data_IF_566258642083
#
_entry.id   IF_566258642083
#
_cell.length_a   1.000
_cell.length_b   1.000
_cell.length_c   1.000
_cell.angle_alpha   90.00
_cell.angle_beta   90.00
_cell.angle_gamma   90.00
#
_symmetry.space_group_name_H-M   'P 1'
#
loop_
_entity.id
_entity.type
_entity.pdbx_description
1 polymer ?
#
# COMPACT_ATOMS: atom_id res chain seq x y z
N UNK A 1 -42.78 -69.76 -50.30
CA UNK A 1 -42.57 -68.56 -50.61
C UNK A 1 -42.65 -67.51 -49.64
N UNK A 2 -44.41 -67.15 -49.93
CA UNK A 2 -45.16 -66.01 -49.70
C UNK A 2 -45.51 -65.73 -48.11
N UNK A 3 -44.90 -66.66 -47.05
CA UNK A 3 -44.78 -66.31 -45.23
C UNK A 3 -43.26 -65.75 -45.23
N UNK A 4 -42.17 -66.25 -46.28
CA UNK A 4 -41.22 -65.46 -46.09
C UNK A 4 -40.90 -63.87 -46.82
N UNK A 5 -42.32 -63.70 -47.37
CA UNK A 5 -42.53 -61.92 -47.78
C UNK A 5 -42.69 -61.40 -47.00
N UNK A 6 -43.93 -62.20 -46.46
CA UNK A 6 -44.52 -61.05 -45.21
C UNK A 6 -43.39 -61.27 -44.10
N UNK A 7 -42.84 -61.83 -43.69
CA UNK A 7 -41.44 -61.64 -42.75
C UNK A 7 -40.34 -60.73 -42.82
N UNK A 8 -40.42 -60.31 -44.27
CA UNK A 8 -39.46 -59.35 -44.65
C UNK A 8 -40.14 -57.76 -44.67
N UNK A 9 -41.31 -58.02 -45.32
CA UNK A 9 -41.96 -56.67 -44.62
C UNK A 9 -42.14 -56.14 -43.81
N UNK A 10 -43.08 -56.96 -42.83
CA UNK A 10 -42.88 -56.88 -41.48
C UNK A 10 -41.40 -56.38 -40.68
N UNK A 11 -40.25 -57.00 -40.98
CA UNK A 11 -39.17 -56.44 -40.42
C UNK A 11 -38.78 -55.28 -40.89
N UNK A 12 -39.06 -54.43 -42.40
CA UNK A 12 -38.72 -53.47 -42.76
C UNK A 12 -39.60 -52.43 -42.21
N UNK A 13 -40.85 -53.05 -41.82
CA UNK A 13 -41.55 -51.73 -40.94
C UNK A 13 -41.55 -51.58 -39.79
N UNK A 14 -41.32 -52.72 -39.14
CA UNK A 14 -40.29 -52.15 -37.23
C UNK A 14 -39.08 -51.58 -37.77
N UNK A 15 -38.35 -51.84 -38.33
CA UNK A 15 -36.91 -50.94 -38.69
C UNK A 15 -37.47 -49.38 -38.79
N UNK A 16 -38.24 -49.06 -40.17
CA UNK A 16 -39.02 -47.71 -40.19
C UNK A 16 -39.34 -47.42 -39.00
N UNK A 17 -40.29 -48.45 -38.25
CA UNK A 17 -41.03 -47.38 -37.07
C UNK A 17 -39.29 -47.26 -36.05
N UNK A 18 -38.82 -48.01 -35.37
CA UNK A 18 -37.42 -47.91 -35.09
C UNK A 18 -36.85 -46.66 -35.23
N UNK A 19 -36.78 -46.38 -36.35
CA UNK A 19 -35.62 -45.63 -36.98
C UNK A 19 -36.65 -43.91 -37.40
N UNK A 20 -37.65 -43.92 -37.14
CA UNK A 20 -38.64 -42.79 -37.00
C UNK A 20 -38.67 -42.23 -35.76
N UNK A 21 -38.62 -43.10 -34.74
CA UNK A 21 -38.73 -43.21 -33.17
C UNK A 21 -37.61 -42.39 -32.46
N UNK A 22 -36.44 -43.24 -33.46
CA UNK A 22 -35.17 -42.94 -32.68
C UNK A 22 -35.00 -41.46 -33.03
N UNK A 23 -35.19 -40.78 -34.65
CA UNK A 23 -35.31 -39.55 -35.83
C UNK A 23 -36.15 -38.85 -34.29
N UNK A 24 -37.02 -39.10 -33.86
CA UNK A 24 -37.96 -37.62 -33.17
C UNK A 24 -37.48 -37.94 -31.73
N UNK A 25 -37.08 -38.84 -31.27
CA UNK A 25 -36.84 -39.16 -29.21
C UNK A 25 -35.29 -38.00 -29.89
N UNK A 26 -34.02 -38.44 -30.53
CA UNK A 26 -33.10 -37.49 -30.81
C UNK A 26 -32.83 -36.04 -31.25
N UNK A 27 -34.06 -36.05 -31.61
CA UNK A 27 -34.56 -34.29 -32.16
C UNK A 27 -35.33 -33.62 -30.93
N UNK A 28 -35.81 -34.37 -30.52
CA UNK A 28 -36.82 -33.94 -29.26
C UNK A 28 -35.56 -33.72 -28.00
N UNK A 29 -34.62 -34.60 -27.79
CA UNK A 29 -33.50 -34.60 -26.72
C UNK A 29 -32.59 -34.06 -27.23
N UNK A 30 -32.11 -33.74 -28.53
CA UNK A 30 -31.05 -32.24 -28.93
C UNK A 30 -31.74 -30.88 -28.67
N UNK A 31 -33.11 -30.72 -28.26
CA UNK A 31 -33.57 -29.70 -28.03
C UNK A 31 -32.91 -28.51 -27.02
N UNK A 32 -31.44 -28.67 -26.78
CA UNK A 32 -30.53 -27.60 -25.80
C UNK A 32 -30.83 -26.19 -26.55
N UNK A 33 -31.25 -25.65 -27.28
CA UNK A 33 -31.78 -24.55 -27.44
C UNK A 33 -32.29 -24.25 -26.42
N UNK A 34 -33.36 -24.47 -25.55
CA UNK A 34 -33.02 -23.72 -24.12
C UNK A 34 -32.25 -23.12 -23.46
N UNK A 35 -31.26 -24.42 -23.03
CA UNK A 35 -29.83 -24.30 -22.49
C UNK A 35 -29.20 -22.81 -22.73
N UNK A 36 -29.25 -23.21 -24.33
CA UNK A 36 -28.20 -22.00 -25.31
C UNK A 36 -28.66 -20.71 -24.79
N UNK A 37 -30.40 -20.58 -24.96
CA UNK A 37 -30.91 -19.30 -24.91
C UNK A 37 -30.78 -19.11 -23.09
N UNK A 38 -31.01 -19.94 -22.55
CA UNK A 38 -30.38 -19.61 -20.66
C UNK A 38 -28.34 -19.03 -20.69
N UNK A 39 -27.70 -20.13 -21.31
CA UNK A 39 -26.05 -19.54 -21.35
C UNK A 39 -26.54 -18.13 -21.71
N UNK A 40 -26.85 -17.63 -22.80
CA UNK A 40 -26.93 -16.61 -23.58
C UNK A 40 -27.78 -15.04 -22.63
N UNK A 41 -28.47 -15.43 -22.25
CA UNK A 41 -29.01 -14.73 -21.09
C UNK A 41 -28.22 -14.89 -20.08
N UNK A 42 -27.22 -15.31 -19.19
CA UNK A 42 -26.71 -15.35 -18.32
C UNK A 42 -25.08 -14.56 -18.31
N UNK A 43 -24.78 -15.22 -20.05
CA UNK A 43 -24.29 -14.38 -20.66
C UNK A 43 -24.21 -12.89 -20.82
N UNK A 44 -25.12 -12.43 -21.14
CA UNK A 44 -25.70 -10.82 -20.69
C UNK A 44 -26.07 -10.61 -19.63
N UNK A 45 -26.06 -10.82 -18.21
CA UNK A 45 -26.48 -10.56 -17.61
C UNK A 45 -24.98 -10.31 -17.04
N UNK A 46 -24.18 -11.38 -16.83
CA UNK A 46 -22.85 -11.05 -16.81
C UNK A 46 -22.02 -10.06 -17.25
N UNK A 47 -22.22 -9.62 -18.48
CA UNK A 47 -21.71 -8.70 -19.38
C UNK A 47 -22.12 -7.29 -18.91
N UNK A 48 -23.54 -7.08 -18.26
CA UNK A 48 -24.02 -5.83 -17.65
C UNK A 48 -23.49 -5.92 -15.97
N UNK A 49 -23.09 -6.89 -15.66
CA UNK A 49 -22.40 -6.84 -14.16
C UNK A 49 -21.40 -6.21 -14.21
N UNK A 50 -21.00 -6.97 -15.05
CA UNK A 50 -19.05 -6.87 -15.64
C UNK A 50 -19.27 -4.86 -16.02
N UNK A 51 -19.86 -4.64 -16.80
CA UNK A 51 -19.53 -3.22 -17.17
C UNK A 51 -20.19 -2.39 -16.22
N UNK A 52 -21.28 -2.65 -15.04
CA UNK A 52 -21.27 -1.85 -14.21
C UNK A 52 -20.14 -2.08 -13.27
N UNK A 53 -19.37 -2.91 -12.73
CA UNK A 53 -18.60 -3.02 -12.19
C UNK A 53 -17.03 -2.45 -12.58
N UNK A 54 -16.75 -2.38 -13.68
CA UNK A 54 -16.06 -2.14 -14.45
C UNK A 54 -16.01 -0.36 -14.54
N UNK A 55 -16.82 0.47 -14.46
CA UNK A 55 -17.75 1.47 -14.50
C UNK A 55 -17.09 2.14 -13.00
N UNK A 56 -17.28 1.86 -12.29
CA UNK A 56 -17.23 1.67 -10.73
C UNK A 56 -15.84 2.01 -10.22
N UNK A 57 -14.98 0.93 -10.65
CA UNK A 57 -13.72 0.62 -10.72
C UNK A 57 -13.09 1.69 -11.57
N UNK A 58 -13.54 2.05 -12.72
CA UNK A 58 -12.86 3.33 -13.18
C UNK A 58 -13.47 4.22 -12.66
N UNK A 59 -14.20 4.97 -11.99
CA UNK A 59 -14.85 6.02 -11.52
C UNK A 59 -13.69 6.02 -9.93
N UNK A 60 -13.60 4.76 -9.38
CA UNK A 60 -12.70 5.27 -8.10
C UNK A 60 -11.23 4.88 -8.51
N UNK A 61 -10.70 4.68 -9.60
CA UNK A 61 -9.12 4.74 -10.16
C UNK A 61 -9.27 6.05 -10.31
N UNK A 62 -9.74 6.80 -11.35
CA UNK A 62 -10.04 8.57 -11.48
C UNK A 62 -9.67 8.92 -10.13
N UNK A 63 -10.62 9.00 -9.22
CA UNK A 63 -10.71 10.15 -7.98
C UNK A 63 -9.24 9.72 -7.34
N UNK A 64 -8.79 8.29 -7.06
CA UNK A 64 -7.60 7.68 -6.44
C UNK A 64 -6.13 8.47 -7.59
N UNK A 65 -6.63 8.61 -8.75
CA UNK A 65 -5.17 9.36 -9.12
C UNK A 65 -5.29 10.58 -9.11
N UNK A 66 -6.55 11.51 -9.04
CA UNK A 66 -6.80 12.70 -9.13
C UNK A 66 -6.42 13.42 -7.08
N UNK A 67 -6.21 12.41 -6.62
CA UNK A 67 -5.68 12.88 -4.89
C UNK A 67 -4.26 12.26 -4.93
N UNK A 68 -3.92 11.29 -5.47
CA UNK A 68 -2.84 10.92 -5.79
C UNK A 68 -1.61 12.54 -6.67
N UNK A 69 -2.36 13.23 -7.55
CA UNK A 69 -1.96 14.14 -7.94
C UNK A 69 -2.15 15.56 -7.65
N UNK A 70 -3.37 15.26 -6.76
CA UNK A 70 -3.09 16.39 -5.59
C UNK A 70 -2.25 16.62 -4.72
N UNK A 71 -1.97 15.31 -4.17
CA UNK A 71 -0.77 14.86 -2.74
C UNK A 71 0.55 14.96 -3.68
N UNK A 72 0.80 14.63 -4.63
CA UNK A 72 2.03 14.81 -5.86
C UNK A 72 2.60 16.63 -5.33
N UNK A 73 1.49 17.17 -6.04
CA UNK A 73 1.26 18.89 -6.32
C UNK A 73 1.85 19.05 -5.27
N UNK A 74 0.91 18.74 -3.76
CA UNK A 74 1.54 19.74 -2.57
C UNK A 74 2.36 18.98 -2.32
N UNK A 75 3.23 17.86 -2.56
CA UNK A 75 4.88 17.78 -2.54
C UNK A 75 5.46 18.17 -2.59
N UNK A 76 5.63 19.00 -3.96
CA UNK A 76 6.25 19.23 -5.16
C UNK A 76 6.26 20.89 -4.40
N UNK A 77 5.29 21.64 -3.50
CA UNK A 77 5.15 22.84 -3.41
C UNK A 77 5.96 22.59 -1.95
N UNK A 78 5.68 21.76 -1.46
CA UNK A 78 6.75 21.39 -0.14
C UNK A 78 7.86 21.72 -0.42
N UNK A 79 8.50 20.61 -1.50
CA UNK A 79 10.20 20.39 -1.75
C UNK A 79 10.49 21.88 -2.30
N UNK A 80 9.53 22.87 -3.32
CA UNK A 80 10.11 24.10 -3.70
C UNK A 80 10.04 24.99 -2.85
N UNK A 81 9.08 25.10 -1.58
CA UNK A 81 9.39 25.93 -0.47
C UNK A 81 10.81 25.68 0.17
N UNK A 82 10.93 24.22 0.58
CA UNK A 82 12.08 23.27 1.43
C UNK A 82 13.67 24.03 0.55
N UNK A 83 13.40 24.15 -0.66
CA UNK A 83 14.56 24.13 -1.35
C UNK A 83 14.85 25.75 -1.53
N UNK A 84 13.96 26.67 -1.43
CA UNK A 84 14.08 28.09 -1.24
C UNK A 84 14.82 28.27 0.07
N UNK A 85 13.99 27.68 0.88
CA UNK A 85 14.79 27.91 2.81
C UNK A 85 16.03 27.58 2.69
N UNK A 86 16.15 26.26 2.38
CA UNK A 86 17.99 25.47 2.00
C UNK A 86 18.98 26.60 1.53
N UNK A 87 18.30 27.38 0.08
CA UNK A 87 19.01 28.12 -0.64
C UNK A 87 19.43 29.65 0.24
N UNK A 88 18.20 29.77 0.72
CA UNK A 88 18.33 31.77 1.72
C UNK A 88 19.70 31.02 2.86
N UNK A 89 19.45 29.84 3.49
CA UNK A 89 20.28 29.66 4.82
C UNK A 89 21.42 29.15 4.66
N UNK A 90 22.08 28.74 3.12
CA UNK A 90 23.11 28.57 2.71
C UNK A 90 24.03 29.70 2.04
N UNK A 91 23.19 30.79 1.46
CA UNK A 91 23.50 31.96 1.26
C UNK A 91 24.00 32.57 2.54
N UNK A 92 23.19 32.30 3.95
CA UNK A 92 23.30 33.44 5.09
C UNK A 92 24.72 32.51 5.61
N UNK A 93 24.93 31.21 5.74
CA UNK A 93 26.02 30.52 6.04
C UNK A 93 26.93 30.47 5.30
N UNK A 94 27.36 31.02 4.06
CA UNK A 94 28.63 31.57 3.44
C UNK A 94 28.87 33.03 4.40
N UNK A 95 27.98 33.87 4.72
CA UNK A 95 28.26 35.43 4.97
C UNK A 95 28.79 35.02 5.92
N UNK A 96 28.22 34.30 7.26
CA UNK A 96 28.65 33.93 8.83
C UNK A 96 30.41 33.28 8.22
N UNK A 97 30.25 32.02 7.39
CA UNK A 97 31.89 31.53 6.98
C UNK A 97 32.66 32.88 6.30
N UNK A 98 32.74 33.75 5.73
CA UNK A 98 33.48 34.71 5.34
C UNK A 98 33.76 35.25 6.80
N UNK A 99 32.67 36.06 7.97
CA UNK A 99 33.20 36.74 8.45
C UNK A 99 33.44 36.03 9.79
N UNK A 100 33.22 34.52 9.66
CA UNK A 100 34.41 34.18 11.48
C UNK A 100 36.06 34.08 10.63
N UNK A 101 35.90 33.60 8.89
CA UNK A 101 37.29 33.24 8.34
C UNK A 101 37.99 34.75 8.41
N UNK A 102 37.45 35.67 8.28
CA UNK A 102 38.10 37.06 8.59
C UNK A 102 38.46 37.61 10.26
N UNK A 103 37.42 37.28 11.13
CA UNK A 103 37.66 36.80 12.61
C UNK A 103 39.08 35.98 13.13
N UNK A 104 38.96 35.26 12.48
CA UNK A 104 40.25 33.86 12.62
C UNK A 104 41.46 34.27 11.97
N UNK A 105 41.60 35.00 10.98
CA UNK A 105 42.24 35.23 10.59
C UNK A 105 43.01 36.80 11.10
N UNK A 106 42.10 37.84 11.81
CA UNK A 106 42.89 38.50 12.67
C UNK A 106 43.19 38.10 13.43
N UNK A 107 42.45 37.36 14.25
CA UNK A 107 43.27 36.42 15.70
C UNK A 107 44.45 36.24 15.63
N UNK A 108 44.57 35.27 14.70
CA UNK A 108 46.10 35.00 13.77
C UNK A 108 46.99 35.89 13.76
N UNK A 109 46.37 36.65 13.14
CA UNK A 109 47.48 37.87 13.05
C UNK A 109 48.06 38.74 14.16
N UNK A 110 47.15 39.19 15.19
CA UNK A 110 47.56 39.45 16.38
C UNK A 110 48.23 38.95 17.06
N UNK A 111 47.72 36.76 17.24
CA UNK A 111 49.13 35.99 17.89
C UNK A 111 50.47 36.25 17.42
N UNK A 112 50.24 36.43 16.01
CA UNK A 112 51.65 36.55 15.11
C UNK A 112 52.47 37.81 15.37
N UNK A 113 52.31 38.22 15.63
CA UNK A 113 52.26 40.26 16.49
C UNK A 113 52.99 39.94 17.81
N UNK A 114 52.24 39.34 18.55
CA UNK A 114 52.41 39.02 19.97
C UNK A 114 54.20 37.70 20.09
N UNK A 115 53.95 36.99 19.08
CA UNK A 115 54.99 36.09 18.95
C UNK A 115 56.18 36.88 18.59
N UNK A 116 55.81 37.35 17.62
CA UNK A 116 57.17 38.03 17.51
C UNK A 116 57.85 39.38 18.56
N UNK A 117 56.75 40.19 19.45
CA UNK A 117 57.14 40.63 20.23
C UNK A 117 57.68 39.99 21.38
N UNK A 118 57.14 38.68 21.83
CA UNK A 118 57.57 37.79 22.84
C UNK A 118 59.00 37.12 22.29
N UNK A 119 59.62 36.75 21.04
CA UNK A 119 60.72 36.43 20.64
C UNK A 119 61.71 37.33 20.59
N UNK A 120 61.56 38.57 21.18
CA UNK A 120 62.35 39.97 20.77
C UNK A 120 62.93 40.05 22.65
N UNK A 121 61.96 39.95 23.52
CA UNK A 121 62.08 39.92 25.10
C UNK A 121 63.19 38.83 25.71
N UNK A 122 63.33 37.48 24.92
CA UNK A 122 63.35 36.05 26.06
C UNK A 122 65.13 35.95 25.62
N UNK A 123 66.37 36.38 26.64
CA UNK A 123 67.22 35.95 27.11
C UNK A 123 67.53 35.94 28.23
N UNK A 124 66.24 34.48 28.92
CA UNK A 124 67.06 33.08 29.53
C UNK A 124 67.63 33.42 30.82
N UNK A 125 67.60 32.78 32.23
CA UNK A 125 66.79 31.99 32.28
C UNK A 125 66.24 32.11 33.71
N UNK A 126 65.11 31.33 34.48
CA UNK A 126 65.60 30.23 35.31
C UNK A 126 64.43 29.59 35.72
N UNK A 127 65.19 28.20 35.92
CA UNK A 127 64.41 26.83 36.51
C UNK A 127 63.92 27.25 37.28
N UNK A 128 62.70 26.23 37.83
CA UNK A 128 62.77 24.72 38.51
C UNK A 128 61.56 24.23 38.52
N UNK A 129 61.09 22.81 38.28
CA UNK A 129 60.40 21.93 38.03
C UNK A 129 59.44 21.60 39.58
N UNK A 130 58.16 21.71 39.62
CA UNK A 130 57.77 20.64 40.13
C UNK A 130 56.02 20.14 39.78
N UNK A 131 56.33 18.78 39.70
CA UNK A 131 55.24 17.89 39.51
C UNK A 131 53.70 17.88 39.11
N UNK A 132 53.20 17.02 38.04
CA UNK A 132 52.25 16.19 37.72
C UNK A 132 51.89 14.55 38.16
N UNK A 133 51.01 14.11 37.79
CA UNK A 133 49.28 14.23 37.95
C UNK A 133 48.56 13.71 39.08
N UNK A 134 47.38 13.72 39.76
CA UNK A 134 46.38 13.38 40.04
C UNK A 134 44.56 13.55 39.52
N UNK A 135 44.30 12.71 39.04
CA UNK A 135 42.72 12.84 38.88
C UNK A 135 41.42 13.81 38.68
N UNK A 136 40.78 13.24 37.26
CA UNK A 136 39.61 14.27 37.35
C UNK A 136 38.50 13.45 38.30
N UNK A 137 37.31 13.64 38.85
CA UNK A 137 36.20 13.76 38.12
C UNK A 137 35.71 15.12 38.05
N UNK A 138 34.80 15.90 36.81
CA UNK A 138 33.14 15.26 36.41
C UNK A 138 32.35 16.03 37.42
N UNK A 139 32.29 17.33 36.77
CA UNK A 139 30.60 17.82 36.99
C UNK A 139 30.74 19.25 35.67
N UNK A 140 30.91 18.54 34.58
CA UNK A 140 30.48 19.21 33.33
C UNK A 140 29.34 19.92 33.40
N UNK A 141 28.68 21.38 33.93
CA UNK A 141 27.96 22.17 32.73
C UNK A 141 26.58 21.68 32.78
N UNK A 142 25.54 22.56 33.71
CA UNK A 142 24.75 22.54 33.59
C UNK A 142 23.99 23.39 32.00
N UNK A 143 23.49 22.94 31.29
CA UNK A 143 22.21 23.58 30.40
C UNK A 143 22.39 24.60 29.71
N UNK A 144 23.02 24.28 28.10
CA UNK A 144 22.26 24.99 27.45
C UNK A 144 22.21 24.08 25.82
N UNK A 145 21.41 23.40 25.83
CA UNK A 145 20.90 22.75 24.36
C UNK A 145 19.76 23.05 24.18
N UNK A 146 19.12 23.42 22.98
CA UNK A 146 18.22 23.85 22.50
C UNK A 146 17.12 22.88 21.92
N UNK A 147 16.20 23.50 23.21
CA UNK A 147 14.83 22.95 23.04
C UNK A 147 14.53 21.82 21.43
N UNK A 148 14.50 20.79 21.42
CA UNK A 148 13.77 20.21 20.33
C UNK A 148 12.35 20.53 20.19
N UNK A 149 11.43 20.72 19.13
CA UNK A 149 10.03 21.04 19.36
C UNK A 149 9.01 19.94 19.91
N UNK A 150 8.53 19.94 20.68
CA UNK A 150 8.28 18.71 21.11
C UNK A 150 7.28 18.72 20.87
N UNK A 151 7.13 17.60 20.18
CA UNK A 151 6.28 16.73 19.31
C UNK A 151 4.95 16.31 20.56
N UNK A 152 4.01 17.67 20.51
CA UNK A 152 2.58 17.58 20.96
C UNK A 152 2.08 16.60 20.13
N UNK A 153 2.06 15.05 20.83
CA UNK A 153 1.24 14.22 20.02
C UNK A 153 -0.55 13.82 20.61
N UNK A 154 -1.28 14.58 19.40
CA UNK A 154 -2.49 14.54 19.18
C UNK A 154 -3.39 14.09 20.30
N UNK A 155 -3.87 14.24 21.38
CA UNK A 155 -4.67 13.19 22.50
C UNK A 155 -6.44 13.11 21.86
N UNK A 156 -6.65 12.97 20.43
CA UNK A 156 -7.54 12.58 19.78
C UNK A 156 -6.73 11.41 19.50
N UNK A 157 -7.06 10.12 20.01
CA UNK A 157 -7.07 8.63 19.35
C UNK A 157 -7.85 8.43 17.65
N UNK A 158 -7.17 8.37 16.46
CA UNK A 158 -7.58 8.49 15.74
C UNK A 158 -8.49 6.79 15.93
N UNK A 159 -10.17 7.02 15.50
CA UNK A 159 -10.87 5.85 15.63
C UNK A 159 -10.20 5.15 14.61
N UNK A 160 -9.34 3.48 14.54
CA UNK A 160 -9.09 3.49 13.52
C UNK A 160 -10.30 2.04 13.21
N UNK A 161 -10.74 2.35 12.59
CA UNK A 161 -12.15 1.79 11.76
C UNK A 161 -11.55 0.40 11.50
N UNK A 162 -12.57 -0.35 11.93
CA UNK A 162 -11.59 -2.04 12.22
C UNK A 162 -11.63 -2.04 10.64
N UNK A 163 -10.29 -3.13 10.06
CA UNK A 163 -10.34 -3.58 8.95
C UNK A 163 -11.50 -4.36 8.23
N UNK A 164 -11.74 -3.87 6.67
CA UNK A 164 -12.79 -4.47 5.99
C UNK A 164 -13.13 -5.59 6.06
N UNK A 165 -12.04 -6.86 6.37
CA UNK A 165 -11.58 -7.95 6.19
C UNK A 165 -12.28 -8.53 8.11
N UNK A 166 -11.96 -8.15 8.74
CA UNK A 166 -12.38 -7.91 10.31
C UNK A 166 -14.15 -8.13 10.39
N UNK A 167 -14.53 -6.96 9.84
CA UNK A 167 -15.63 -6.50 9.78
C UNK A 167 -16.68 -7.68 9.23
N UNK A 168 -16.23 -7.83 7.74
CA UNK A 168 -16.51 -9.48 7.31
C UNK A 168 -16.76 -10.41 8.11
N UNK A 169 -15.44 -11.11 8.96
CA UNK A 169 -14.89 -12.13 9.86
C UNK A 169 -16.18 -12.01 10.82
N UNK A 170 -16.07 -11.07 11.56
CA UNK A 170 -17.02 -10.78 12.61
C UNK A 170 -18.66 -10.82 12.77
N UNK A 171 -19.06 -10.83 11.31
CA UNK A 171 -20.47 -11.06 10.65
C UNK A 171 -20.77 -11.99 10.38
N UNK A 172 -19.53 -13.00 9.20
CA UNK A 172 -19.93 -14.52 9.05
C UNK A 172 -19.34 -15.46 10.47
N UNK A 173 -18.95 -14.73 11.59
CA UNK A 173 -18.62 -15.58 12.85
C UNK A 173 -20.05 -15.94 13.60
N UNK A 174 -20.48 -14.62 13.14
CA UNK A 174 -22.48 -14.84 13.39
C UNK A 174 -23.32 -15.21 13.21
N UNK A 175 -23.08 -15.77 11.47
CA UNK A 175 -23.87 -16.48 11.13
C UNK A 175 -24.17 -15.94 9.96
N UNK A 176 -24.22 -14.40 9.82
CA UNK A 176 -24.74 -13.38 8.66
C UNK A 176 -24.51 -14.62 6.88
N UNK A 177 -25.26 -14.68 6.35
CA UNK A 177 -25.05 -15.03 4.75
C UNK A 177 -24.25 -13.85 3.88
N UNK A 178 -23.55 -14.30 2.77
CA UNK A 178 -22.71 -13.54 2.19
C UNK A 178 -23.46 -12.38 1.53
N UNK A 179 -25.00 -12.79 1.13
CA UNK A 179 -25.64 -11.79 0.42
C UNK A 179 -25.39 -10.57 1.56
N UNK A 180 -26.36 -11.09 2.55
CA UNK A 180 -26.64 -9.85 3.24
C UNK A 180 -25.33 -9.14 4.23
N UNK A 181 -24.05 -9.93 4.54
CA UNK A 181 -22.85 -9.20 4.73
C UNK A 181 -22.43 -7.86 3.71
N UNK A 182 -22.44 -8.61 1.92
CA UNK A 182 -22.37 -7.47 1.12
C UNK A 182 -23.03 -6.53 0.90
N UNK A 183 -24.54 -6.78 1.35
CA UNK A 183 -25.53 -5.66 1.43
C UNK A 183 -25.24 -4.74 3.09
N UNK A 184 -24.34 -5.09 3.54
CA UNK A 184 -23.90 -3.98 4.72
C UNK A 184 -23.03 -3.70 4.72
N UNK A 185 -22.39 -4.00 3.93
CA UNK A 185 -20.94 -3.52 3.96
C UNK A 185 -20.74 -2.64 2.58
N UNK A 186 -21.47 -2.99 1.87
CA UNK A 186 -21.27 -2.27 0.45
C UNK A 186 -20.64 -2.99 -0.42
N UNK A 187 -19.99 -3.82 -0.37
CA UNK A 187 -19.47 -4.65 -0.82
C UNK A 187 -19.77 -5.84 -1.74
N UNK A 188 -18.99 -6.55 -3.00
CA UNK A 188 -19.60 -7.49 -3.65
C UNK A 188 -19.71 -8.99 -2.82
N UNK A 189 -19.99 -9.92 -3.19
CA UNK A 189 -20.62 -10.94 -2.64
C UNK A 189 -19.36 -11.69 -2.51
N UNK A 190 -18.71 -11.88 -4.40
CA UNK A 190 -17.25 -12.09 -4.52
C UNK A 190 -16.46 -11.84 -3.65
N UNK A 191 -16.24 -10.29 -3.19
CA UNK A 191 -15.15 -10.08 -1.96
C UNK A 191 -15.69 -10.67 -0.49
N UNK A 192 -16.59 -10.61 -0.42
CA UNK A 192 -16.66 -11.17 0.86
C UNK A 192 -16.68 -12.62 0.81
N UNK A 193 -16.83 -13.65 0.14
CA UNK A 193 -16.22 -14.81 -0.46
C UNK A 193 -15.05 -15.11 -0.56
N UNK A 194 -14.21 -14.27 -0.85
CA UNK A 194 -12.57 -13.98 -1.05
C UNK A 194 -12.15 -13.94 0.51
N UNK A 195 -12.63 -13.29 1.37
CA UNK A 195 -12.14 -12.96 2.53
C UNK A 195 -11.99 -14.05 3.38
N UNK A 196 -13.51 -14.47 3.28
CA UNK A 196 -14.16 -15.60 3.91
C UNK A 196 -12.78 -17.20 3.51
N UNK A 197 -12.80 -16.83 2.54
CA UNK A 197 -11.60 -18.25 1.81
C UNK A 197 -10.46 -18.38 2.42
N UNK A 198 -10.01 -16.42 2.28
CA UNK A 198 -8.45 -16.19 2.24
C UNK A 198 -8.07 -16.49 4.55
N UNK A 199 -9.27 -16.40 4.97
CA UNK A 199 -9.10 -16.38 6.41
C UNK A 199 -9.30 -18.25 6.87
N UNK A 200 -10.28 -19.06 6.05
CA UNK A 200 -9.88 -20.16 6.61
C UNK A 200 -8.91 -21.05 5.99
N UNK A 201 -7.92 -20.58 5.11
CA UNK A 201 -6.49 -20.57 5.20
C UNK A 201 -5.56 -20.78 5.39
N UNK A 202 -5.87 -19.36 6.32
CA UNK A 202 -4.94 -19.46 7.32
C UNK A 202 -5.32 -19.66 8.66
N UNK A 203 -6.57 -19.62 9.18
CA UNK A 203 -6.58 -20.74 10.38
C UNK A 203 -6.19 -22.43 10.16
N UNK A 204 -6.36 -22.92 8.79
CA UNK A 204 -5.76 -23.99 8.27
C UNK A 204 -4.01 -24.16 8.67
N UNK A 205 -3.29 -23.38 8.36
CA UNK A 205 -1.81 -22.93 8.76
C UNK A 205 -1.09 -22.73 9.85
N UNK A 206 -2.41 -22.52 10.79
CA UNK A 206 -1.92 -22.29 11.76
C UNK A 206 -2.25 -22.93 13.17
N UNK A 207 -2.72 -24.59 12.91
CA UNK A 207 -2.81 -25.17 13.49
C UNK A 207 -2.07 -26.54 13.05
N UNK A 208 -1.17 -26.56 11.89
CA UNK A 208 0.02 -27.24 11.39
C UNK A 208 1.04 -27.16 12.53
N UNK A 209 1.46 -26.03 12.49
CA UNK A 209 2.55 -25.51 13.45
C UNK A 209 2.45 -25.75 14.66
#
# INVERSE_FOLDING_TARGET
>A
MTPILYAIVAQILVCLVVVLWTRSTVRKFLGSGEELERIRREIGALIVELDSSADRNVTVLEDRLKALKELVGEADKRLAMLGQDRTRRQAENVVYDRLGRNVASAALSASQVERSAERSAERAPERVQTSVPEFLPEEAAQQAAPEVPFIRFSDKPLPIEEPFADKVLSLSRRGFSSDIIAARLGATIAEIDLVISLEGERDGRSKER
#
